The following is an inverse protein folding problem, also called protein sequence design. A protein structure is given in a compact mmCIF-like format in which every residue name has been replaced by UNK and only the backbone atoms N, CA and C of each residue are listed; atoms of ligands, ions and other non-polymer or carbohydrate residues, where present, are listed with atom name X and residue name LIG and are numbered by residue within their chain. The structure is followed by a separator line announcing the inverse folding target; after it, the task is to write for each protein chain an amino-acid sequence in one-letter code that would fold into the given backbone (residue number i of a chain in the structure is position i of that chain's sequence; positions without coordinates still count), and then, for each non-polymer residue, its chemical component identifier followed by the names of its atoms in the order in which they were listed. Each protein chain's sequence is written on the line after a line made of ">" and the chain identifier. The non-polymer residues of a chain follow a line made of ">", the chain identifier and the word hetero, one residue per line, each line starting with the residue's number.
data_IF_988863006775
#
_entry.id   IF_988863006775
#
_cell.length_a   1.000
_cell.length_b   1.000
_cell.length_c   1.000
_cell.angle_alpha   90.00
_cell.angle_beta   90.00
_cell.angle_gamma   90.00
#
_symmetry.space_group_name_H-M   'P 1'
#
loop_
_entity.id
_entity.type
_entity.pdbx_description
1 polymer ?
#
# COMPACT_ATOMS: atom_id res chain seq x y z
N UNK A 1 18.92 -0.27 -3.55
CA UNK A 1 19.06 0.52 -2.72
C UNK A 1 19.22 -0.89 -1.52
N UNK A 2 19.20 -0.30 -0.12
CA UNK A 2 19.37 -1.86 0.67
C UNK A 2 17.81 -1.79 1.45
N UNK A 3 17.32 -2.46 1.84
CA UNK A 3 16.39 -2.95 2.58
C UNK A 3 16.53 -3.18 4.20
N UNK A 4 15.53 -2.44 4.99
CA UNK A 4 15.56 -3.38 6.21
C UNK A 4 14.70 -4.45 6.15
N UNK A 5 15.53 -5.51 6.84
CA UNK A 5 14.45 -6.37 6.96
C UNK A 5 13.91 -6.65 8.63
N UNK A 6 12.06 -6.93 8.54
CA UNK A 6 11.54 -6.26 9.56
C UNK A 6 10.86 -7.84 9.56
N UNK A 7 10.81 -8.38 11.03
CA UNK A 7 9.46 -9.19 11.04
C UNK A 7 7.94 -8.50 11.65
N UNK A 8 7.16 -8.88 11.09
CA UNK A 8 5.79 -8.56 11.67
C UNK A 8 4.82 -9.50 11.63
N UNK A 9 3.58 -9.03 12.61
CA UNK A 9 2.81 -10.40 13.04
C UNK A 9 1.46 -10.07 12.21
N UNK A 10 0.45 -10.19 12.15
CA UNK A 10 -0.32 -10.13 11.60
C UNK A 10 -1.44 -8.91 11.15
N UNK A 11 -1.31 -7.75 9.80
CA UNK A 11 -1.91 -6.50 9.48
C UNK A 11 -3.14 -6.74 9.25
N UNK A 12 -4.10 -6.17 10.00
CA UNK A 12 -5.45 -5.85 9.33
C UNK A 12 -6.13 -4.61 9.35
N UNK A 13 -6.24 -4.44 8.21
CA UNK A 13 -6.39 -3.41 7.08
C UNK A 13 -8.35 -3.29 7.17
N UNK A 14 -8.66 -2.12 7.13
CA UNK A 14 -9.79 -1.45 6.56
C UNK A 14 -9.89 -0.68 5.69
N UNK A 15 -10.89 -0.38 4.38
CA UNK A 15 -10.75 0.34 3.14
C UNK A 15 -11.03 0.48 2.34
N UNK A 16 -10.75 0.57 0.96
CA UNK A 16 -11.49 0.62 -0.34
C UNK A 16 -10.62 -0.22 -1.39
N UNK A 17 -11.30 -1.04 -1.76
CA UNK A 17 -10.53 -1.74 -2.72
C UNK A 17 -11.00 -0.88 -4.39
N UNK A 18 -9.98 -1.18 -5.11
CA UNK A 18 -10.23 -0.67 -6.75
C UNK A 18 -9.22 -2.22 -7.84
N UNK A 19 -10.31 -3.20 -8.39
CA UNK A 19 -10.12 -4.04 -9.59
C UNK A 19 -10.38 -3.47 -10.75
N UNK A 20 -9.15 -3.28 -11.69
CA UNK A 20 -8.85 -3.39 -13.37
C UNK A 20 -7.65 -2.41 -13.28
N UNK A 21 -7.28 -2.26 -14.57
CA UNK A 21 -6.71 -1.12 -14.97
C UNK A 21 -6.33 0.46 -14.58
N UNK A 22 -6.03 0.63 -13.73
CA UNK A 22 -5.68 1.61 -12.78
C UNK A 22 -5.34 2.90 -13.72
N UNK A 23 -4.42 2.29 -14.88
CA UNK A 23 -4.28 3.77 -15.76
C UNK A 23 -4.81 3.78 -16.88
N UNK A 24 -6.07 3.36 -16.84
CA UNK A 24 -6.60 3.52 -18.08
C UNK A 24 -7.01 5.04 -18.54
N UNK A 25 -7.33 5.98 -17.71
CA UNK A 25 -7.09 7.42 -17.51
C UNK A 25 -6.16 8.35 -17.77
N UNK A 26 -5.13 8.01 -17.26
CA UNK A 26 -4.05 8.61 -16.54
C UNK A 26 -3.15 8.01 -15.69
N UNK A 27 -1.51 8.37 -16.00
CA UNK A 27 -0.47 8.03 -15.68
C UNK A 27 -0.44 8.07 -14.30
N UNK A 28 0.78 7.03 -13.81
CA UNK A 28 0.69 6.98 -11.84
C UNK A 28 1.01 8.22 -11.56
N UNK A 29 0.84 8.51 -10.31
CA UNK A 29 1.21 9.16 -9.70
C UNK A 29 0.55 11.41 -9.60
N UNK A 30 -0.91 10.43 -10.53
CA UNK A 30 -1.85 11.57 -11.07
C UNK A 30 -2.99 10.86 -9.92
N UNK A 31 -3.72 12.35 -9.08
CA UNK A 31 -4.76 12.23 -8.51
C UNK A 31 -6.16 11.73 -9.76
N UNK A 32 -6.23 11.97 -10.88
CA UNK A 32 -7.02 11.83 -11.77
C UNK A 32 -6.94 10.13 -12.06
N UNK A 33 -5.97 9.11 -12.14
CA UNK A 33 -5.89 7.85 -11.86
C UNK A 33 -6.96 7.21 -11.16
N UNK A 34 -7.09 5.61 -11.31
CA UNK A 34 -7.94 5.38 -10.66
C UNK A 34 -7.32 5.18 -9.14
N UNK A 35 -6.02 5.05 -8.97
CA UNK A 35 -5.91 4.83 -7.43
C UNK A 35 -5.86 6.65 -6.58
N UNK A 36 -5.51 7.34 -7.59
CA UNK A 36 -6.14 9.09 -6.82
C UNK A 36 -7.76 8.81 -6.90
N UNK A 37 -8.55 8.53 -7.62
CA UNK A 37 -9.80 8.79 -7.04
C UNK A 37 -10.44 7.65 -5.79
N UNK A 38 -9.56 6.48 -5.50
CA UNK A 38 -9.23 5.24 -4.85
C UNK A 38 -9.55 6.32 -3.54
N UNK A 39 -8.21 6.88 -3.34
CA UNK A 39 -7.88 7.81 -1.87
C UNK A 39 -9.04 8.75 -2.17
N UNK A 40 -9.19 10.06 -3.15
CA UNK A 40 -10.35 10.85 -2.59
C UNK A 40 -11.39 10.38 -2.56
N UNK A 41 -11.99 9.05 -2.61
CA UNK A 41 -13.17 8.38 -2.16
C UNK A 41 -13.32 7.65 -1.18
N UNK A 42 -12.23 7.39 -0.58
CA UNK A 42 -11.92 6.80 0.75
C UNK A 42 -11.29 8.27 1.83
N UNK A 43 -10.99 8.87 1.69
CA UNK A 43 -10.49 10.22 2.46
C UNK A 43 -12.19 10.87 2.15
N UNK A 44 -12.47 10.82 1.84
CA UNK A 44 -13.76 11.91 1.41
C UNK A 44 -15.40 10.90 2.94
N UNK A 45 -15.46 9.48 2.84
CA UNK A 45 -15.48 8.45 3.41
C UNK A 45 -15.06 8.85 4.52
N UNK A 46 -14.01 8.68 4.97
CA UNK A 46 -13.55 9.37 6.32
C UNK A 46 -13.83 10.66 6.82
N UNK A 47 -14.19 11.55 6.27
CA UNK A 47 -14.75 12.87 6.64
C UNK A 47 -15.80 12.69 7.12
N UNK A 48 -16.72 12.31 6.03
CA UNK A 48 -18.19 12.03 6.21
C UNK A 48 -18.43 10.62 7.76
N UNK A 49 -17.76 9.75 8.00
CA UNK A 49 -18.29 8.42 8.53
C UNK A 49 -17.07 7.38 9.42
N UNK A 50 -15.94 8.57 9.45
CA UNK A 50 -14.81 7.91 9.98
C UNK A 50 -15.05 7.59 11.35
N UNK A 51 -15.90 8.22 12.18
CA UNK A 51 -16.12 7.64 13.57
C UNK A 51 -16.71 6.40 13.69
N UNK A 52 -17.35 5.83 12.28
CA UNK A 52 -17.73 4.78 11.81
C UNK A 52 -16.42 3.28 12.34
N UNK A 53 -15.36 3.73 11.86
CA UNK A 53 -14.35 2.54 12.05
C UNK A 53 -14.18 2.65 13.65
N UNK A 54 -14.06 1.73 13.89
CA UNK A 54 -13.49 1.21 15.33
C UNK A 54 -12.05 0.32 15.25
N UNK A 55 -11.90 0.56 16.39
CA UNK A 55 -10.24 0.14 16.73
C UNK A 55 -8.83 0.52 16.23
N UNK A 56 -8.97 1.76 15.37
CA UNK A 56 -8.08 2.34 14.60
C UNK A 56 -7.03 1.79 15.19
N UNK A 57 -5.91 1.31 14.58
CA UNK A 57 -4.53 1.25 15.27
C UNK A 57 -3.65 2.73 15.72
N UNK A 58 -3.49 2.85 16.69
CA UNK A 58 -2.61 4.31 17.21
C UNK A 58 -1.06 4.52 16.49
N UNK A 59 -1.49 5.28 15.56
CA UNK A 59 -0.44 5.55 14.64
C UNK A 59 -1.26 5.86 13.07
N UNK A 60 -0.84 6.95 12.87
CA UNK A 60 -1.82 7.83 11.34
C UNK A 60 -0.93 7.36 10.02
N UNK A 61 -0.50 5.87 10.61
CA UNK A 61 -0.20 5.29 9.28
C UNK A 61 -1.17 4.83 8.00
N UNK A 62 -1.05 5.48 6.70
CA UNK A 62 -1.36 4.78 5.68
C UNK A 62 -1.45 3.80 4.76
N UNK A 63 -2.00 2.90 4.17
CA UNK A 63 -1.65 1.53 3.73
C UNK A 63 -1.96 1.87 2.11
N UNK A 64 -1.15 1.62 1.04
CA UNK A 64 -1.44 1.37 -0.21
C UNK A 64 -1.02 -0.25 -0.87
N UNK A 65 -2.17 -1.01 -0.63
CA UNK A 65 -1.85 -2.16 -1.10
C UNK A 65 -1.53 -2.46 -2.50
N UNK A 66 -0.45 -3.34 -3.30
CA UNK A 66 -0.54 -3.41 -4.31
C UNK A 66 -1.10 -5.19 -4.59
N UNK A 67 -1.88 -5.97 -5.20
CA UNK A 67 -2.00 -7.36 -4.85
C UNK A 67 -2.00 -7.92 -6.32
N UNK A 68 -1.33 -8.73 -7.17
CA UNK A 68 -0.90 -9.23 -8.02
C UNK A 68 -2.42 -10.67 -7.70
N UNK A 69 -3.02 -10.28 -9.05
CA UNK A 69 -4.17 -11.63 -9.12
C UNK A 69 -3.34 -12.43 -10.78
N UNK A 70 -3.50 -13.62 -10.18
CA UNK A 70 -3.41 -15.24 -11.52
C UNK A 70 -3.42 -14.35 -12.51
N UNK A 71 -4.64 -13.39 -13.19
CA UNK A 71 -5.19 -13.07 -14.43
C UNK A 71 -4.23 -11.52 -14.89
N UNK A 72 -3.60 -11.10 -14.16
CA UNK A 72 -3.02 -9.62 -14.35
C UNK A 72 -2.05 -9.87 -15.62
N UNK A 73 -1.29 -11.07 -15.69
CA UNK A 73 -0.22 -11.71 -16.90
C UNK A 73 -1.30 -11.72 -18.03
N UNK A 74 -2.70 -11.70 -18.21
CA UNK A 74 -3.49 -11.77 -18.96
C UNK A 74 -4.10 -10.48 -19.88
N UNK A 75 -4.71 -10.01 -18.51
CA UNK A 75 -5.81 -8.63 -18.59
C UNK A 75 -4.94 -7.56 -17.91
N UNK A 76 -3.41 -7.43 -17.55
CA UNK A 76 -3.31 -6.38 -17.20
C UNK A 76 -4.20 -5.27 -15.97
N UNK A 77 -4.96 -6.45 -15.49
CA UNK A 77 -5.88 -5.53 -14.10
C UNK A 77 -5.03 -6.29 -13.23
N UNK A 78 -5.06 -5.51 -12.09
CA UNK A 78 -4.67 -5.49 -10.62
C UNK A 78 -5.39 -4.81 -9.57
N UNK A 79 -4.95 -5.88 -8.12
CA UNK A 79 -6.22 -4.86 -7.32
C UNK A 79 -5.16 -3.80 -6.41
N UNK A 80 -6.10 -2.53 -6.47
CA UNK A 80 -5.15 -1.59 -5.19
C UNK A 80 -6.22 -1.92 -4.22
N UNK A 81 -5.61 -1.62 -2.97
CA UNK A 81 -6.88 -1.49 -1.82
C UNK A 81 -5.43 -0.13 -1.65
N UNK A 82 -6.68 0.61 -0.67
CA UNK A 82 -6.38 1.55 0.21
C UNK A 82 -7.18 1.62 1.92
N UNK A 83 -5.91 1.87 2.84
CA UNK A 83 -6.80 1.61 4.10
C UNK A 83 -5.73 2.25 5.39
N UNK A 84 -6.48 2.08 6.40
CA UNK A 84 -5.61 1.97 7.43
C UNK A 84 -5.54 0.63 8.57
N UNK A 85 -4.64 0.72 9.24
CA UNK A 85 -4.53 -0.60 10.37
C UNK A 85 -5.38 -0.08 11.32
N UNK A 86 -6.04 -1.36 11.37
CA UNK A 86 -7.49 -1.51 12.79
C UNK A 86 -6.51 -2.74 13.70
N UNK A 87 -6.38 -2.71 15.15
CA UNK A 87 -6.21 -4.04 15.82
C UNK A 87 -7.25 -4.81 16.37
N UNK A 88 -8.48 -4.59 15.69
CA UNK A 88 -8.89 -5.99 15.95
C UNK A 88 -10.70 -5.31 15.01
N UNK A 89 -11.17 -6.49 14.41
CA UNK A 89 -12.37 -6.07 13.13
C UNK A 89 -13.92 -5.96 14.39
N UNK A 90 -14.58 -4.85 14.65
CA UNK A 90 -15.69 -5.14 15.12
C UNK A 90 -16.85 -3.96 14.22
N UNK A 91 -18.19 -4.24 13.98
CA UNK A 91 -19.04 -3.35 13.60
C UNK A 91 -18.18 -3.11 12.33
N UNK A 92 -17.27 -3.15 11.02
CA UNK A 92 -16.95 -2.51 9.97
C UNK A 92 -18.63 -2.59 8.40
N UNK A 93 -18.56 -0.88 8.68
CA UNK A 93 -19.48 -0.95 7.90
C UNK A 93 -19.31 -1.37 6.52
N UNK A 94 -20.42 -1.78 6.03
CA UNK A 94 -20.64 -2.50 4.99
C UNK A 94 -19.88 -1.90 3.49
N UNK A 95 -19.75 -0.64 3.23
CA UNK A 95 -18.79 0.23 1.88
C UNK A 95 -17.56 -0.12 2.59
N UNK A 96 -17.01 -1.01 3.24
CA UNK A 96 -15.27 -0.81 3.60
C UNK A 96 -15.08 -3.13 2.92
N UNK A 97 -14.24 -2.57 2.63
CA UNK A 97 -13.08 -3.70 2.20
C UNK A 97 -12.23 -3.66 3.28
N UNK A 98 -11.91 -5.08 3.49
CA UNK A 98 -11.41 -5.94 4.81
C UNK A 98 -9.88 -6.66 3.76
N UNK A 99 -8.91 -6.29 4.69
CA UNK A 99 -7.46 -7.24 4.38
C UNK A 99 -7.05 -7.80 5.57
N UNK A 100 -6.63 -9.00 5.78
CA UNK A 100 -5.59 -9.52 6.65
C UNK A 100 -4.22 -10.09 6.07
N UNK A 101 -3.00 -9.40 6.68
CA UNK A 101 -2.12 -9.77 5.98
C UNK A 101 -1.40 -10.30 6.80
N UNK A 102 -1.30 -11.82 6.63
CA UNK A 102 -0.48 -12.81 7.62
C UNK A 102 1.18 -12.11 8.05
N UNK A 103 1.35 -12.82 8.95
CA UNK A 103 2.73 -12.09 10.01
C UNK A 103 3.81 -13.10 8.68
N UNK A 104 4.48 -12.42 8.69
CA UNK A 104 6.06 -12.58 7.67
C UNK A 104 6.73 -11.54 7.70
N UNK A 105 8.11 -11.69 7.24
CA UNK A 105 9.35 -10.91 7.38
C UNK A 105 9.15 -10.29 5.96
N UNK A 106 9.27 -8.88 6.10
CA UNK A 106 9.54 -7.78 4.89
C UNK A 106 10.46 -7.42 4.93
N UNK A 107 10.99 -7.23 3.54
CA UNK A 107 11.95 -6.26 3.17
C UNK A 107 11.19 -4.60 2.86
N UNK A 108 12.20 -3.50 3.29
CA UNK A 108 11.40 -2.31 3.50
C UNK A 108 11.96 -1.27 3.16
N UNK A 109 12.11 -0.58 2.11
CA UNK A 109 12.80 0.10 1.18
C UNK A 109 12.39 1.49 1.78
N UNK A 110 13.11 2.79 2.12
CA UNK A 110 12.81 3.66 2.08
C UNK A 110 12.62 4.81 1.41
N UNK A 111 11.98 5.40 0.56
CA UNK A 111 12.20 6.55 -0.30
C UNK A 111 12.09 7.99 0.17
N UNK A 112 12.99 8.81 -0.24
CA UNK A 112 12.94 9.74 0.29
C UNK A 112 12.71 10.86 -1.27
N UNK A 113 12.13 11.86 -0.65
CA UNK A 113 12.20 12.68 -2.11
C UNK A 113 11.57 12.32 -3.04
N UNK A 114 12.32 12.97 -4.39
CA UNK A 114 12.08 12.61 -5.71
C UNK A 114 11.79 10.88 -5.89
N UNK A 115 12.70 9.84 -5.52
CA UNK A 115 12.71 8.84 -5.24
C UNK A 115 11.37 8.11 -5.16
N UNK A 116 10.66 8.73 -4.29
CA UNK A 116 9.10 8.54 -4.27
C UNK A 116 8.31 8.18 -5.56
N UNK A 117 8.41 9.19 -6.45
CA UNK A 117 8.09 8.87 -7.94
C UNK A 117 8.97 8.36 -9.06
N UNK A 118 9.83 7.74 -8.71
CA UNK A 118 11.06 7.47 -9.24
C UNK A 118 10.48 5.49 -9.70
N UNK A 119 11.06 5.06 -10.80
CA UNK A 119 10.65 3.75 -11.17
C UNK A 119 11.69 2.89 -9.56
N UNK A 120 11.33 2.76 -8.97
CA UNK A 120 12.39 1.66 -7.66
C UNK A 120 11.81 0.47 -8.49
N UNK A 121 10.55 -0.19 -8.79
CA UNK A 121 10.17 -1.73 -9.13
C UNK A 121 11.83 -2.04 -9.46
N UNK A 122 12.57 -1.52 -10.24
CA UNK A 122 13.91 -2.85 -10.90
C UNK A 122 14.52 -2.78 -9.82
N UNK A 123 14.54 -1.56 -8.82
CA UNK A 123 15.85 -1.56 -7.83
C UNK A 123 15.58 -3.01 -6.68
N UNK A 124 14.14 -3.31 -6.59
CA UNK A 124 13.50 -3.80 -5.71
C UNK A 124 13.93 -5.14 -6.22
N UNK A 125 13.43 -5.79 -7.30
CA UNK A 125 13.73 -6.99 -7.82
C UNK A 125 15.34 -7.46 -8.48
N UNK A 126 15.95 -6.79 -8.51
CA UNK A 126 17.41 -6.38 -8.66
C UNK A 126 18.00 -7.33 -6.96
N UNK A 127 17.46 -6.29 -5.79
CA UNK A 127 17.57 -6.53 -4.87
C UNK A 127 17.45 -8.05 -4.28
N UNK A 128 16.30 -8.63 -4.94
CA UNK A 128 15.72 -9.65 -4.74
C UNK A 128 16.23 -10.91 -5.13
N UNK A 129 16.36 -10.74 -6.50
CA UNK A 129 17.46 -11.93 -7.49
C UNK A 129 18.57 -11.45 -6.50
N UNK A 130 19.05 -11.03 -6.00
CA UNK A 130 20.74 -11.18 -5.74
C UNK A 130 20.82 -11.57 -3.75
N UNK A 131 19.59 -11.11 -3.45
CA UNK A 131 19.37 -11.36 -2.10
C UNK A 131 19.41 -13.18 -1.42
N UNK A 132 19.00 -14.09 -2.33
CA UNK A 132 18.47 -15.20 -1.62
C UNK A 132 17.35 -15.49 -1.05
N UNK A 133 17.01 -14.30 -1.27
CA UNK A 133 15.49 -14.13 -1.14
C UNK A 133 14.02 -14.48 -1.77
N UNK A 134 12.82 -14.67 -1.67
CA UNK A 134 11.77 -14.82 -2.47
C UNK A 134 10.46 -14.13 -1.87
N UNK A 135 9.58 -13.55 -3.00
CA UNK A 135 8.67 -13.32 -2.20
C UNK A 135 7.69 -13.83 -1.75
N UNK A 136 7.46 -13.78 -0.43
CA UNK A 136 6.49 -14.27 0.31
C UNK A 136 5.05 -14.94 0.13
N UNK A 137 4.46 -13.61 -0.78
CA UNK A 137 3.52 -13.25 -0.86
C UNK A 137 2.94 -12.35 -1.99
N UNK A 138 1.69 -12.92 -3.19
CA UNK A 138 1.63 -11.89 -4.18
C UNK A 138 0.81 -10.59 -3.91
N UNK A 139 1.98 -9.48 -3.09
CA UNK A 139 0.99 -8.81 -2.68
C UNK A 139 2.55 -7.84 -2.09
N UNK A 140 2.62 -6.04 -2.01
CA UNK A 140 3.11 -5.34 -1.60
C UNK A 140 2.59 -4.24 -1.04
N UNK A 141 3.21 -3.37 -0.01
CA UNK A 141 2.63 -2.21 0.22
C UNK A 141 3.70 -0.74 0.28
N UNK A 142 2.69 0.11 0.15
CA UNK A 142 3.16 1.84 0.00
C UNK A 142 2.44 1.98 1.46
N UNK A 143 3.50 2.43 2.49
CA UNK A 143 3.27 2.97 3.80
C UNK A 143 3.81 4.43 4.43
N UNK A 144 2.49 4.91 4.54
CA UNK A 144 2.35 6.45 4.53
C UNK A 144 2.00 7.04 5.87
N UNK A 145 3.09 7.39 6.44
CA UNK A 145 3.03 8.11 7.81
C UNK A 145 3.26 9.53 7.81
N UNK A 146 3.55 10.10 8.89
CA UNK A 146 3.60 11.32 9.26
C UNK A 146 5.01 11.89 8.46
N UNK A 147 5.93 10.91 7.92
CA UNK A 147 7.04 11.60 7.52
C UNK A 147 6.59 11.32 5.85
N UNK A 148 5.51 11.06 5.17
CA UNK A 148 4.93 11.58 4.32
C UNK A 148 3.98 12.89 4.19
N UNK A 149 4.59 13.96 3.28
CA UNK A 149 3.66 15.61 3.58
C UNK A 149 2.78 15.57 2.29
N UNK A 150 3.10 15.47 1.24
CA UNK A 150 2.23 15.40 0.37
C UNK A 150 2.69 15.07 -1.53
N UNK A 151 2.67 15.21 -2.30
CA UNK A 151 3.17 15.18 -3.40
C UNK A 151 3.82 16.58 -3.74
N UNK A 152 3.19 18.04 -3.08
CA UNK A 152 3.59 19.21 -3.37
C UNK A 152 5.18 19.41 -2.77
N UNK A 153 4.60 18.83 -1.91
CA UNK A 153 6.11 18.68 -0.62
C UNK A 153 6.84 17.86 -1.23
N UNK A 154 6.84 17.23 -1.98
CA UNK A 154 7.62 15.34 -2.21
C UNK A 154 8.86 15.76 -1.79
N UNK A 155 9.83 16.85 -1.90
CA UNK A 155 11.35 16.88 -1.47
C UNK A 155 11.39 16.51 0.04
N UNK A 156 10.34 16.45 0.78
CA UNK A 156 10.33 16.43 2.45
C UNK A 156 9.81 14.96 2.39
N UNK A 157 9.37 14.29 1.33
CA UNK A 157 8.39 13.64 2.11
C UNK A 157 9.36 12.34 1.98
N UNK A 158 8.59 11.54 3.21
CA UNK A 158 9.81 10.24 3.21
C UNK A 158 8.19 8.71 3.05
N UNK A 159 8.20 7.73 1.89
CA UNK A 159 7.52 6.99 1.73
C UNK A 159 8.76 5.06 2.18
N UNK A 160 7.38 4.45 3.17
CA UNK A 160 8.54 2.95 3.19
C UNK A 160 7.27 2.30 2.17
N UNK A 161 8.49 1.71 1.45
CA UNK A 161 7.90 0.53 0.71
C UNK A 161 7.88 -1.55 1.40
N UNK A 162 7.04 -1.83 1.63
CA UNK A 162 6.81 -3.39 2.20
C UNK A 162 6.86 -3.90 1.02
N UNK A 163 7.77 -5.30 0.96
CA UNK A 163 7.55 -6.29 0.33
C UNK A 163 7.49 -7.45 0.95
N UNK A 164 6.59 -8.17 1.17
CA UNK A 164 6.62 -9.75 2.05
C UNK A 164 7.62 -10.74 1.25
N UNK A 165 8.90 -11.43 2.34
CA UNK A 165 9.87 -11.99 1.79
C UNK A 165 10.18 -13.12 2.68
N UNK A 166 10.78 -14.25 1.87
CA UNK A 166 11.05 -15.16 2.81
C UNK A 166 12.11 -15.70 2.34
N UNK A 167 13.04 -16.92 3.36
CA UNK A 167 14.21 -17.60 2.37
C UNK A 167 13.45 -18.94 1.78
#
# INVERSE_FOLDING_TARGET
>A
MEPQLIDKDQIILVGFSFFGDPFKFSGGWTEENEIGRLWQRFMAYLQEAGEQVRHIKAGRGWYELHIDHPEMERTGEFEVFVGLEVERLEDVPVRLSIKILPPTKYAVFTLVGQQIVADWSKEMTDWLTRSGYQRAYAYGFQYYDERFKSMQQLDESVLDLYMPVRK
#
